data_IF_980721015930
#
_entry.id   IF_980721015930
#
_cell.length_a   1.000
_cell.length_b   1.000
_cell.length_c   1.000
_cell.angle_alpha   90.00
_cell.angle_beta   90.00
_cell.angle_gamma   90.00
#
_symmetry.space_group_name_H-M   'P 1'
#
loop_
_entity.id
_entity.type
_entity.pdbx_description
1 polymer ?
#
# COMPACT_ATOMS: atom_id res chain seq x y z
N UNK A 1 14.66 1.21 1.39
CA UNK A 1 13.29 1.39 0.78
C UNK A 1 13.46 2.32 -0.98
N UNK A 2 14.02 1.57 -1.90
CA UNK A 2 13.54 2.30 -2.90
C UNK A 2 12.73 1.83 -3.49
N UNK A 3 11.51 2.19 -3.36
CA UNK A 3 9.88 1.54 -3.78
C UNK A 3 9.70 2.70 -4.76
N UNK A 4 9.98 2.37 -6.02
CA UNK A 4 8.93 3.45 -6.88
C UNK A 4 7.47 3.83 -6.76
N UNK A 5 7.34 4.93 -6.54
CA UNK A 5 5.87 5.51 -5.83
C UNK A 5 5.45 6.63 -7.02
N UNK A 6 4.20 6.31 -7.92
CA UNK A 6 3.27 6.92 -8.95
C UNK A 6 2.38 7.49 -8.37
N UNK A 7 1.85 8.73 -8.99
CA UNK A 7 0.55 9.11 -8.78
C UNK A 7 0.03 9.58 -10.25
N UNK A 8 -0.39 7.83 -10.89
CA UNK A 8 -1.22 8.07 -12.49
C UNK A 8 -2.36 9.58 -12.00
N UNK A 9 -3.24 9.18 -11.35
CA UNK A 9 -4.51 9.86 -11.50
C UNK A 9 -3.93 11.75 -11.60
N UNK A 10 -2.78 11.85 -10.94
CA UNK A 10 -2.18 13.10 -11.01
C UNK A 10 -1.99 13.57 -12.36
N UNK A 11 -1.04 12.45 -13.04
CA UNK A 11 -0.40 12.44 -14.45
C UNK A 11 -1.15 12.38 -15.75
N UNK A 12 -2.12 11.65 -15.21
CA UNK A 12 -3.59 11.52 -16.57
C UNK A 12 -4.35 12.01 -16.52
N UNK A 13 -5.17 12.79 -15.47
CA UNK A 13 -5.91 13.58 -14.82
C UNK A 13 -7.06 12.60 -14.61
N UNK A 14 -7.07 11.32 -13.93
CA UNK A 14 -8.01 10.47 -13.60
C UNK A 14 -8.82 9.92 -14.93
N UNK A 15 -8.36 9.86 -16.03
CA UNK A 15 -8.78 9.18 -17.26
C UNK A 15 -8.47 7.95 -17.50
N UNK A 16 -9.50 7.48 -17.56
CA UNK A 16 -9.41 5.75 -18.23
C UNK A 16 -9.22 4.97 -16.56
N UNK A 17 -9.51 5.42 -15.29
CA UNK A 17 -9.37 4.67 -14.02
C UNK A 17 -7.69 4.92 -13.40
N UNK A 18 -6.94 5.70 -13.77
CA UNK A 18 -5.85 5.58 -13.03
C UNK A 18 -6.02 5.74 -11.45
N UNK A 19 -5.08 4.90 -11.32
CA UNK A 19 -5.35 4.91 -9.67
C UNK A 19 -4.75 6.33 -8.88
N UNK A 20 -5.14 6.68 -7.78
CA UNK A 20 -4.17 7.76 -7.09
C UNK A 20 -3.06 7.57 -6.88
N UNK A 21 -2.00 6.20 -6.24
CA UNK A 21 -1.20 5.27 -6.15
C UNK A 21 -0.65 4.53 -6.39
N UNK A 22 0.30 4.69 -7.17
CA UNK A 22 1.26 2.95 -7.49
C UNK A 22 2.22 2.71 -6.52
N UNK A 23 2.52 1.65 -5.94
CA UNK A 23 4.12 1.75 -5.25
C UNK A 23 4.76 0.47 -5.55
N UNK A 24 5.16 0.00 -6.51
CA UNK A 24 6.13 -0.79 -7.03
C UNK A 24 7.07 -1.26 -5.57
N UNK A 25 7.07 -2.19 -5.17
CA UNK A 25 7.59 -3.01 -3.94
C UNK A 25 9.19 -3.83 -4.11
N UNK A 26 8.91 -4.14 -5.11
CA UNK A 26 10.57 -4.87 -6.35
C UNK A 26 9.74 -5.04 -7.54
N UNK A 27 10.73 -5.82 -8.05
CA UNK A 27 10.42 -5.94 -9.67
C UNK A 27 9.46 -6.74 -9.81
N UNK A 28 8.63 -6.92 -9.42
CA UNK A 28 7.43 -8.36 -9.60
C UNK A 28 6.20 -8.21 -8.34
N UNK A 29 6.33 -6.99 -7.60
CA UNK A 29 5.28 -7.10 -6.60
C UNK A 29 4.45 -5.46 -6.64
N UNK A 30 3.38 -5.14 -6.83
CA UNK A 30 2.99 -3.75 -6.79
C UNK A 30 1.78 -3.99 -5.48
N UNK A 31 1.23 -2.39 -4.82
CA UNK A 31 0.23 -1.72 -4.61
C UNK A 31 -0.67 -0.65 -5.59
N UNK A 32 -1.78 -1.01 -5.81
CA UNK A 32 -2.75 -0.35 -6.20
C UNK A 32 -3.94 0.41 -5.46
N UNK A 33 -3.43 1.79 -5.20
CA UNK A 33 -4.00 2.46 -4.01
C UNK A 33 -5.19 3.20 -4.19
N UNK A 34 -6.28 3.13 -3.53
CA UNK A 34 -7.32 3.77 -3.71
C UNK A 34 -7.53 4.59 -2.33
N UNK A 35 -7.51 6.14 -1.94
CA UNK A 35 -7.63 6.53 -1.44
C UNK A 35 -9.19 7.08 -0.83
N UNK A 36 -10.03 6.45 0.33
CA UNK A 36 -10.76 6.86 0.95
C UNK A 36 -11.27 7.74 1.85
N UNK A 37 -10.00 9.01 2.19
CA UNK A 37 -9.82 9.44 3.53
C UNK A 37 -10.71 10.74 3.49
N UNK A 38 -12.04 11.03 2.68
CA UNK A 38 -12.98 11.75 3.47
C UNK A 38 -14.30 11.00 3.77
N UNK A 39 -13.73 9.66 4.49
CA UNK A 39 -15.02 8.80 4.77
C UNK A 39 -14.90 8.62 6.34
N UNK A 40 -15.86 8.43 7.06
CA UNK A 40 -16.50 8.15 8.59
C UNK A 40 -15.84 6.61 8.97
N UNK A 41 -15.17 6.55 9.81
CA UNK A 41 -15.47 4.82 10.24
C UNK A 41 -16.60 4.33 10.18
N UNK A 42 -17.42 5.12 10.64
CA UNK A 42 -18.93 4.39 10.15
C UNK A 42 -19.43 4.60 8.47
N UNK A 43 -18.86 4.31 7.78
CA UNK A 43 -19.00 4.50 6.28
C UNK A 43 -18.72 3.29 5.72
N UNK A 44 -19.36 2.08 5.08
CA UNK A 44 -18.64 0.80 5.30
C UNK A 44 -18.20 1.01 3.63
N UNK A 45 -17.45 0.14 3.30
CA UNK A 45 -16.46 0.42 1.68
C UNK A 45 -17.85 -0.20 1.02
N UNK A 46 -17.93 0.56 0.21
CA UNK A 46 -19.41 -0.03 -1.05
C UNK A 46 -18.77 -0.53 -2.37
N UNK A 47 -20.19 -0.69 -3.12
CA UNK A 47 -19.91 -1.15 -4.72
C UNK A 47 -19.33 -0.34 -5.59
N UNK A 48 -19.76 0.63 -5.55
CA UNK A 48 -19.01 1.74 -5.93
C UNK A 48 -18.45 2.10 -5.86
N UNK A 49 -17.42 2.34 -4.71
CA UNK A 49 -15.89 1.91 -4.20
C UNK A 49 -15.01 0.44 -4.76
N UNK A 50 -15.68 -0.07 -4.46
CA UNK A 50 -15.48 -1.27 -5.39
C UNK A 50 -15.12 -1.51 -6.75
N UNK A 51 -16.17 -0.57 -7.58
CA UNK A 51 -16.11 -0.56 -8.96
C UNK A 51 -14.93 0.36 -9.32
N UNK A 52 -14.49 1.75 -8.69
CA UNK A 52 -13.52 2.54 -8.68
C UNK A 52 -12.07 1.38 -8.93
N UNK A 53 -11.76 0.60 -7.65
CA UNK A 53 -10.75 0.08 -7.56
C UNK A 53 -10.24 -1.06 -8.89
N UNK A 54 -11.23 -1.80 -9.36
CA UNK A 54 -11.56 -2.47 -10.16
C UNK A 54 -11.48 -2.12 -11.59
N UNK A 55 -11.70 -0.85 -12.22
CA UNK A 55 -11.31 -0.11 -12.88
C UNK A 55 -9.86 0.52 -12.63
N UNK A 56 -9.35 1.15 -11.27
CA UNK A 56 -7.48 1.20 -11.37
C UNK A 56 -6.82 -0.37 -11.45
N UNK A 57 -7.65 -1.12 -10.83
CA UNK A 57 -6.79 -2.58 -11.14
C UNK A 57 -6.42 -2.87 -12.95
N UNK A 58 -8.01 -2.71 -13.73
CA UNK A 58 -7.48 -3.22 -14.91
C UNK A 58 -6.66 -1.82 -15.92
N UNK A 59 -6.77 -0.94 -15.63
CA UNK A 59 -5.59 0.09 -16.19
C UNK A 59 -4.39 -0.49 -15.41
N UNK A 60 -4.18 -0.34 -14.49
CA UNK A 60 -2.13 -1.15 -13.73
C UNK A 60 -2.01 -2.51 -14.46
N UNK A 61 -2.64 -3.14 -14.71
CA UNK A 61 -2.60 -4.65 -15.58
C UNK A 61 -2.21 -4.04 -16.95
N UNK A 62 -2.84 -3.13 -17.66
CA UNK A 62 -2.19 -2.59 -19.30
C UNK A 62 -0.98 -2.26 -19.36
N UNK A 63 -0.58 -1.19 -18.34
CA UNK A 63 0.40 -0.41 -18.10
C UNK A 63 2.05 -1.46 -17.25
N UNK A 64 1.27 -2.10 -16.48
CA UNK A 64 2.76 -3.04 -15.89
C UNK A 64 2.22 -4.82 -15.72
N UNK A 65 2.07 -5.02 -16.99
CA UNK A 65 1.63 -6.09 -17.45
C UNK A 65 2.74 -7.22 -16.42
N UNK A 66 3.85 -7.00 -16.23
CA UNK A 66 4.34 -8.30 -15.68
C UNK A 66 4.37 -8.08 -14.04
N UNK A 67 3.94 -7.61 -13.04
CA UNK A 67 3.49 -6.85 -11.91
C UNK A 67 2.58 -7.75 -11.34
N UNK A 68 2.50 -9.03 -10.10
CA UNK A 68 1.96 -9.30 -9.15
C UNK A 68 1.55 -8.04 -8.53
N UNK A 69 -0.14 -8.23 -8.37
CA UNK A 69 -0.74 -6.92 -7.82
C UNK A 69 -1.25 -6.93 -6.04
N UNK A 70 -1.91 -6.20 -5.34
CA UNK A 70 -2.63 -6.24 -4.52
C UNK A 70 -3.38 -4.73 -4.58
N UNK A 71 -4.82 -4.78 -4.85
CA UNK A 71 -5.92 -3.69 -4.99
C UNK A 71 -6.37 -3.24 -3.46
N UNK A 72 -5.76 -2.06 -2.91
CA UNK A 72 -5.63 -1.59 -1.88
C UNK A 72 -6.61 -0.72 -1.67
N UNK A 73 -7.71 -0.72 -0.92
CA UNK A 73 -8.31 0.40 -0.57
C UNK A 73 -7.98 0.91 0.83
N UNK A 74 -7.53 2.50 0.83
CA UNK A 74 -7.08 3.02 2.16
C UNK A 74 -8.11 3.32 2.46
N UNK A 75 -8.65 2.72 3.97
CA UNK A 75 -10.18 3.16 3.86
C UNK A 75 -9.91 3.19 5.86
N UNK A 76 -11.23 3.59 6.38
CA UNK A 76 -11.69 3.59 7.63
C UNK A 76 -12.06 2.76 8.87
N UNK A 77 -12.70 2.01 7.45
CA UNK A 77 -13.78 0.83 7.98
C UNK A 77 -13.20 -0.34 7.34
N UNK A 78 -13.27 -1.29 8.47
CA UNK A 78 -13.43 -2.81 8.00
C UNK A 78 -14.30 -3.17 7.10
N UNK A 79 -15.47 -2.34 7.57
CA UNK A 79 -16.49 -3.11 6.94
C UNK A 79 -17.02 -2.56 5.58
N UNK A 80 -17.61 -3.97 4.63
CA UNK A 80 -17.52 -3.86 3.00
C UNK A 80 -19.84 -4.21 3.32
N UNK A 81 -20.19 -3.50 2.00
CA UNK A 81 -21.65 -3.88 2.14
C UNK A 81 -21.34 -5.32 1.41
N UNK A 82 -22.93 -6.04 1.57
CA UNK A 82 -23.39 -7.30 1.40
C UNK A 82 -22.68 -7.43 -0.37
N UNK A 83 -21.59 -8.31 -0.43
CA UNK A 83 -21.50 -8.72 -2.16
C UNK A 83 -20.15 -7.73 -2.73
N UNK A 84 -19.42 -7.11 -1.93
CA UNK A 84 -18.30 -6.37 -2.30
C UNK A 84 -16.78 -6.92 -2.09
N UNK A 85 -16.74 -7.71 -1.48
CA UNK A 85 -15.38 -8.72 -1.61
C UNK A 85 -14.90 -9.58 -2.51
N UNK A 86 -14.21 -9.69 -3.01
CA UNK A 86 -13.23 -10.56 -4.07
C UNK A 86 -12.05 -10.98 -3.04
N UNK A 87 -10.67 -11.92 -3.52
CA UNK A 87 -10.23 -12.37 -2.62
C UNK A 87 -8.85 -11.27 -3.16
N UNK A 88 -8.94 -10.54 -4.21
CA UNK A 88 -7.74 -10.15 -4.51
C UNK A 88 -7.75 -8.38 -4.22
N UNK A 89 -9.03 -8.19 -3.14
CA UNK A 89 -9.09 -6.47 -2.52
C UNK A 89 -8.99 -6.69 -1.15
N UNK A 90 -8.12 -5.63 -0.69
CA UNK A 90 -7.58 -5.08 0.23
C UNK A 90 -7.79 -4.15 1.41
N UNK A 91 -7.95 -3.93 2.33
CA UNK A 91 -7.74 -2.61 3.11
C UNK A 91 -6.72 -2.34 3.30
N UNK A 92 -6.01 -0.73 3.41
CA UNK A 92 -5.38 -0.88 4.46
C UNK A 92 -6.20 0.64 5.41
N UNK A 93 -6.02 -0.46 6.86
CA UNK A 93 -6.93 0.83 7.91
C UNK A 93 -5.96 1.94 8.19
N UNK A 94 -6.83 3.00 8.78
CA UNK A 94 -5.56 4.02 9.67
C UNK A 94 -5.08 3.67 10.66
N UNK A 95 -5.53 2.28 11.52
CA UNK A 95 -4.56 1.49 12.30
C UNK A 95 -3.56 0.95 11.69
N UNK A 96 -3.36 0.49 11.05
CA UNK A 96 -2.47 -0.32 10.48
C UNK A 96 -1.36 0.62 9.94
N UNK A 97 -2.24 1.71 9.00
CA UNK A 97 -1.15 3.10 8.23
C UNK A 97 -0.36 3.44 9.43
N UNK A 98 -1.07 3.75 10.69
CA UNK A 98 -0.36 4.41 11.98
C UNK A 98 0.44 3.41 12.02
N UNK A 99 0.30 2.02 12.53
CA UNK A 99 1.78 1.27 12.69
C UNK A 99 3.01 1.04 11.53
N UNK A 100 2.30 0.98 10.57
CA UNK A 100 3.49 1.35 9.67
C UNK A 100 4.39 2.51 9.04
N UNK A 101 3.55 4.01 10.00
CA UNK A 101 4.18 5.15 9.94
C UNK A 101 5.18 5.19 10.82
N UNK A 102 4.68 4.33 12.39
CA UNK A 102 5.74 4.07 13.24
C UNK A 102 7.12 3.35 13.10
N UNK A 103 6.51 2.46 12.58
CA UNK A 103 7.81 1.11 12.47
C UNK A 103 8.84 2.14 11.68
N UNK A 104 8.27 3.02 10.23
CA UNK A 104 9.31 3.96 9.41
C UNK A 104 10.40 4.70 10.36
N UNK A 105 8.95 5.33 11.34
CA UNK A 105 9.52 6.55 12.13
C UNK A 105 10.86 5.91 13.18
N UNK A 106 10.58 4.25 13.63
CA UNK A 106 11.47 3.55 14.28
C UNK A 106 12.43 3.19 13.32
N UNK A 107 12.79 2.64 12.23
CA UNK A 107 13.38 2.93 11.40
C UNK A 107 14.71 3.38 11.12
N UNK A 108 14.20 4.82 10.85
CA UNK A 108 15.09 6.02 10.45
C UNK A 108 15.07 6.46 11.83
N UNK A 109 14.99 6.77 13.03
CA UNK A 109 15.71 7.06 13.99
C UNK A 109 16.40 5.95 14.87
N UNK A 110 16.69 4.77 14.54
CA UNK A 110 17.82 3.88 14.80
C UNK A 110 18.45 4.47 13.25
N UNK A 111 18.46 4.23 12.52
CA UNK A 111 19.99 4.37 11.78
C UNK A 111 20.11 5.81 11.87
N UNK A 112 19.74 7.11 12.11
CA UNK A 112 20.41 8.09 11.65
C UNK A 112 20.74 8.56 13.33
N UNK A 113 20.64 7.81 14.72
CA UNK A 113 20.95 8.09 15.55
C UNK A 113 22.23 6.47 15.80
N UNK A 114 22.62 5.99 14.70
CA UNK A 114 23.94 4.89 14.90
C UNK A 114 24.90 5.71 14.11
N UNK A 115 26.12 5.32 15.34
CA UNK A 115 27.34 5.55 14.78
C UNK A 115 27.83 4.77 13.99
N UNK A 116 27.44 3.89 13.14
CA UNK A 116 27.84 2.63 12.99
C UNK A 116 28.55 3.06 11.26
N UNK A 117 29.63 2.48 10.78
CA UNK A 117 30.59 3.03 9.56
C UNK A 117 30.04 2.52 8.00
N UNK A 118 30.28 3.42 7.28
CA UNK A 118 29.37 3.32 5.84
C UNK A 118 29.61 2.50 5.27
N UNK A 119 30.53 1.47 5.76
CA UNK A 119 30.54 -0.07 5.18
C UNK A 119 29.38 -0.72 5.80
N UNK A 120 28.88 -0.72 6.81
CA UNK A 120 28.21 -1.44 7.63
C UNK A 120 26.35 -1.03 7.54
N UNK A 121 26.54 0.57 7.10
CA UNK A 121 24.59 0.90 6.68
C UNK A 121 24.20 -0.16 5.84
N UNK A 122 24.59 -0.51 4.63
CA UNK A 122 24.11 -1.23 4.07
C UNK A 122 23.14 -2.26 4.56
N UNK A 123 24.05 -3.27 5.35
CA UNK A 123 23.62 -4.38 6.43
C UNK A 123 22.28 -4.40 7.54
N UNK A 124 23.13 -3.25 8.40
CA UNK A 124 22.16 -2.45 9.26
C UNK A 124 20.81 -2.16 8.75
N UNK A 125 20.64 -1.69 7.57
CA UNK A 125 19.81 -0.80 7.06
C UNK A 125 18.45 -2.24 6.55
N UNK A 126 19.31 -3.49 6.24
CA UNK A 126 18.83 -4.50 5.54
C UNK A 126 18.01 -5.47 7.09
N UNK A 127 18.63 -5.38 7.77
CA UNK A 127 18.51 -5.78 9.47
C UNK A 127 17.17 -4.91 9.79
N UNK A 128 17.29 -3.86 9.79
CA UNK A 128 16.07 -2.77 10.31
C UNK A 128 14.99 -2.90 9.60
N UNK A 129 15.31 -3.51 8.11
CA UNK A 129 13.79 -3.41 7.37
C UNK A 129 13.23 -5.19 7.76
N UNK A 130 14.08 -6.21 7.89
CA UNK A 130 13.14 -7.30 8.59
C UNK A 130 12.80 -7.14 9.79
N UNK A 131 13.40 -6.68 11.10
CA UNK A 131 13.21 -5.87 12.22
C UNK A 131 11.77 -5.42 12.11
N UNK A 132 11.64 -4.54 11.18
CA UNK A 132 10.38 -3.96 11.51
C UNK A 132 9.38 -4.15 10.49
N UNK A 133 9.12 -5.14 9.91
CA UNK A 133 8.23 -6.02 8.67
C UNK A 133 7.97 -4.59 7.80
N UNK A 134 8.83 -4.24 7.49
CA UNK A 134 9.26 -3.22 6.76
C UNK A 134 9.43 -3.91 4.79
N UNK A 135 9.62 -4.87 4.53
CA UNK A 135 10.55 -6.03 3.26
C UNK A 135 9.07 -5.78 2.21
N UNK A 136 9.59 -5.88 1.36
CA UNK A 136 8.41 -6.39 0.30
C UNK A 136 7.57 -7.26 0.52
N UNK A 137 7.62 -8.67 0.98
CA UNK A 137 7.27 -9.40 1.45
C UNK A 137 6.24 -9.45 2.53
N UNK A 138 6.52 -8.48 3.80
CA UNK A 138 6.32 -8.44 4.94
C UNK A 138 5.12 -7.69 4.79
N UNK A 139 4.87 -6.37 3.88
CA UNK A 139 4.11 -5.09 4.11
C UNK A 139 3.11 -5.70 3.54
N UNK A 140 2.20 -6.32 2.46
CA UNK A 140 0.76 -6.82 2.43
C UNK A 140 0.32 -7.90 3.39
N UNK A 141 1.56 -8.61 4.17
CA UNK A 141 0.80 -10.08 4.85
C UNK A 141 0.72 -8.91 6.30
N UNK A 142 2.01 -7.88 6.66
CA UNK A 142 1.30 -7.29 8.22
C UNK A 142 0.25 -6.03 7.93
N UNK A 143 0.38 -5.36 7.38
CA UNK A 143 -0.18 -3.82 7.02
C UNK A 143 -1.88 -3.93 5.91
N UNK A 144 -1.79 -4.69 5.40
CA UNK A 144 -3.32 -5.34 4.50
C UNK A 144 -4.05 -6.46 5.26
N UNK A 145 -5.44 -5.97 5.86
CA UNK A 145 -6.33 -6.99 5.95
C UNK A 145 -7.51 -7.21 5.08
N UNK A 146 -8.04 -8.00 4.93
CA UNK A 146 -9.44 -8.11 4.42
C UNK A 146 -10.86 -7.75 4.73
N UNK A 147 -11.47 -6.80 4.29
CA UNK A 147 -12.59 -6.33 4.71
C UNK A 147 -13.59 -7.61 5.02
N UNK A 148 -14.41 -6.91 6.20
CA UNK A 148 -15.24 -7.83 6.47
C UNK A 148 -16.92 -7.83 5.99
#
# INVERSE_FOLDING_TARGET
>A
MGFEVERPETKYGGKGGAPDVIWLLNDDQAFIIEVKSKKKSSNPFTKEELGQLLASTEWFKKEYSNYNYHSVSLHPSIYSTKNTTTDDVYILTLDKLNVLISNCHQLFNQLCNSEIPKQQLLSRCTSLLEEYDLTADKLPVIYLQKFQ
#
